data_IF_280884668255
#
_entry.id   IF_280884668255
#
_cell.length_a   1.000
_cell.length_b   1.000
_cell.length_c   1.000
_cell.angle_alpha   90.00
_cell.angle_beta   90.00
_cell.angle_gamma   90.00
#
_symmetry.space_group_name_H-M   'P 1'
#
loop_
_entity.id
_entity.type
_entity.pdbx_description
1 polymer ?
#
# COMPACT_ATOMS: atom_id res chain seq x y z
N UNK A 1 7.54 29.54 -1.71
CA UNK A 1 8.08 29.51 -2.57
C UNK A 1 7.41 28.28 -3.73
N UNK A 2 6.96 28.55 -4.66
CA UNK A 2 6.25 26.97 -5.54
C UNK A 2 5.81 26.39 -4.80
N UNK A 3 4.60 26.10 -4.53
CA UNK A 3 3.78 25.41 -4.34
C UNK A 3 3.11 25.23 -5.50
N UNK A 4 3.94 24.06 -6.40
CA UNK A 4 3.62 23.21 -8.04
C UNK A 4 2.68 22.26 -7.08
N UNK A 5 1.24 22.83 -6.82
CA UNK A 5 0.40 21.94 -6.48
C UNK A 5 -0.60 21.90 -7.77
N UNK A 6 -0.72 20.39 -7.93
CA UNK A 6 -1.51 19.91 -8.96
C UNK A 6 -2.62 20.43 -8.88
N UNK A 7 -3.46 21.28 -10.28
CA UNK A 7 -4.22 22.11 -10.08
C UNK A 7 -5.54 20.78 -9.52
N UNK A 8 -6.66 20.84 -8.96
CA UNK A 8 -7.70 19.67 -7.78
C UNK A 8 -8.74 19.18 -9.43
N UNK A 9 -9.32 20.25 -10.26
CA UNK A 9 -9.88 19.46 -11.00
C UNK A 9 -8.71 18.57 -12.52
N UNK A 10 -7.79 18.69 -12.55
CA UNK A 10 -6.64 17.53 -12.85
C UNK A 10 -6.46 16.14 -12.07
N UNK A 11 -6.41 16.22 -10.86
CA UNK A 11 -6.48 15.42 -10.11
C UNK A 11 -7.35 14.64 -9.92
N UNK A 12 -8.72 15.12 -10.01
CA UNK A 12 -10.20 14.83 -9.86
C UNK A 12 -10.50 14.01 -10.68
N UNK A 13 -9.98 14.26 -12.02
CA UNK A 13 -9.86 14.28 -13.67
C UNK A 13 -9.48 12.53 -13.72
N UNK A 14 -8.21 12.70 -12.89
CA UNK A 14 -7.07 11.28 -13.22
C UNK A 14 -8.18 10.72 -11.95
N UNK A 15 -8.51 10.44 -11.62
CA UNK A 15 -8.84 9.87 -10.37
C UNK A 15 -9.84 9.16 -10.95
N UNK A 16 -10.83 10.01 -11.95
CA UNK A 16 -12.24 9.20 -12.31
C UNK A 16 -10.97 8.59 -13.42
N UNK A 17 -10.96 8.85 -14.20
CA UNK A 17 -10.23 7.00 -15.32
C UNK A 17 -9.69 6.39 -14.55
N UNK A 18 -8.84 6.25 -13.36
CA UNK A 18 -8.35 5.75 -12.94
C UNK A 18 -9.50 4.56 -12.52
N UNK A 19 -10.66 5.29 -11.89
CA UNK A 19 -11.86 4.55 -11.66
C UNK A 19 -12.75 3.67 -12.67
N UNK A 20 -12.50 4.64 -14.08
CA UNK A 20 -13.17 3.36 -14.68
C UNK A 20 -12.56 2.62 -15.46
N UNK A 21 -11.00 3.10 -15.92
CA UNK A 21 -10.03 1.54 -16.05
C UNK A 21 -9.83 0.86 -14.87
N UNK A 22 -9.76 1.01 -14.01
CA UNK A 22 -10.62 -0.31 -13.18
C UNK A 22 -11.71 -0.98 -12.71
N UNK A 23 -12.93 -0.29 -12.88
CA UNK A 23 -14.05 -1.05 -12.99
C UNK A 23 -14.43 -1.30 -14.03
N UNK A 24 -13.82 -1.10 -15.77
CA UNK A 24 -13.82 -1.68 -16.51
C UNK A 24 -13.78 -3.24 -16.54
N UNK A 25 -12.60 -3.52 -15.86
CA UNK A 25 -12.18 -4.92 -15.30
C UNK A 25 -13.23 -5.49 -14.60
N UNK A 26 -14.22 -5.10 -14.20
CA UNK A 26 -15.26 -5.74 -13.35
C UNK A 26 -16.81 -6.09 -14.79
N UNK A 27 -16.15 -5.55 -15.79
CA UNK A 27 -17.16 -6.09 -17.02
C UNK A 27 -17.74 -7.54 -17.01
N UNK A 28 -18.92 -7.72 -17.19
CA UNK A 28 -19.58 -9.23 -17.28
C UNK A 28 -18.86 -10.11 -16.35
N UNK A 29 -18.73 -9.79 -15.06
CA UNK A 29 -18.34 -10.26 -13.77
C UNK A 29 -19.37 -10.27 -13.52
N UNK A 30 -20.50 -11.49 -12.59
CA UNK A 30 -21.24 -11.84 -11.75
C UNK A 30 -21.43 -10.47 -10.30
N UNK A 31 -22.08 -10.30 -10.13
CA UNK A 31 -22.19 -9.26 -8.33
C UNK A 31 -22.09 -10.61 -7.30
N UNK A 32 -22.10 -11.91 -7.42
CA UNK A 32 -21.93 -12.92 -6.55
C UNK A 32 -20.17 -13.31 -6.94
N UNK A 33 -19.76 -12.94 -7.93
CA UNK A 33 -18.55 -13.35 -7.79
C UNK A 33 -17.32 -11.73 -7.55
N UNK A 34 -17.54 -10.55 -7.58
CA UNK A 34 -17.24 -9.40 -6.63
C UNK A 34 -17.43 -9.77 -5.41
N UNK A 35 -18.67 -9.94 -5.17
CA UNK A 35 -19.00 -9.98 -3.34
C UNK A 35 -18.06 -11.52 -2.79
N UNK A 36 -17.50 -12.37 -3.51
CA UNK A 36 -16.26 -12.89 -3.41
C UNK A 36 -15.33 -12.56 -2.90
N UNK A 37 -14.94 -11.94 -4.49
CA UNK A 37 -13.47 -10.97 -4.77
C UNK A 37 -13.23 -10.44 -3.34
N UNK A 38 -14.31 -10.07 -2.92
CA UNK A 38 -14.36 -8.71 -2.00
C UNK A 38 -14.00 -9.21 -0.31
N UNK A 39 -14.66 -10.74 -0.23
CA UNK A 39 -14.33 -11.34 0.65
C UNK A 39 -13.04 -11.82 0.86
N UNK A 40 -12.23 -12.12 -0.05
CA UNK A 40 -10.95 -12.50 -0.35
C UNK A 40 -10.15 -11.56 -0.13
N UNK A 41 -10.25 -10.39 -0.71
CA UNK A 41 -9.74 -9.06 -0.29
C UNK A 41 -9.31 -8.79 1.00
N UNK A 42 -10.24 -8.65 1.46
CA UNK A 42 -10.72 -8.19 3.09
C UNK A 42 -9.87 -9.30 4.07
N UNK A 43 -9.74 -10.47 3.70
CA UNK A 43 -9.47 -11.49 4.22
C UNK A 43 -7.62 -11.43 4.54
N UNK A 44 -6.73 -10.50 2.67
CA UNK A 44 -5.87 -10.26 2.36
C UNK A 44 -5.73 -9.28 3.26
N UNK A 45 -6.14 -8.08 3.46
CA UNK A 45 -5.98 -7.17 4.13
C UNK A 45 -5.84 -7.33 5.58
N UNK A 46 -6.66 -8.03 6.23
CA UNK A 46 -6.30 -8.70 7.26
C UNK A 46 -5.11 -9.40 7.92
N UNK A 47 -4.91 -10.26 6.53
CA UNK A 47 -3.83 -11.22 6.93
C UNK A 47 -2.23 -9.77 6.87
N UNK A 48 -2.23 -8.73 5.88
CA UNK A 48 -1.59 -8.13 6.23
C UNK A 48 -1.28 -6.97 6.98
N UNK A 49 -2.58 -6.58 7.59
CA UNK A 49 -2.32 -5.96 9.17
C UNK A 49 -2.00 -6.35 10.19
N UNK A 50 -2.31 -8.00 10.26
CA UNK A 50 -1.90 -8.37 11.26
C UNK A 50 0.06 -9.20 11.16
N UNK A 51 0.01 -8.98 9.76
CA UNK A 51 1.53 -8.84 9.71
C UNK A 51 2.40 -7.49 10.07
N UNK A 52 1.98 -6.96 9.65
CA UNK A 52 2.25 -5.39 9.84
C UNK A 52 2.31 -5.57 11.54
N UNK A 53 1.91 -5.70 11.99
CA UNK A 53 0.94 -5.22 13.41
C UNK A 53 2.51 -6.33 13.98
N UNK A 54 2.27 -7.65 13.95
CA UNK A 54 3.66 -8.41 14.30
C UNK A 54 5.17 -7.63 14.45
N UNK A 55 5.51 -7.21 12.88
CA UNK A 55 6.62 -6.36 12.64
C UNK A 55 7.08 -5.53 13.14
N UNK A 56 5.90 -4.67 13.46
CA UNK A 56 6.15 -3.35 13.74
C UNK A 56 6.55 -3.60 15.55
N UNK A 57 5.54 -4.58 16.04
CA UNK A 57 5.48 -4.92 17.53
C UNK A 57 7.27 -5.60 17.92
N UNK A 58 7.72 -6.23 17.03
CA UNK A 58 9.19 -7.03 16.96
C UNK A 58 10.07 -5.84 16.69
N UNK A 59 10.32 -4.83 15.84
CA UNK A 59 10.83 -3.81 15.18
C UNK A 59 11.26 -2.93 16.61
N UNK A 60 9.69 -2.71 17.01
CA UNK A 60 9.73 -1.95 18.80
C UNK A 60 10.73 -2.73 19.77
N UNK A 61 10.43 -3.93 20.12
CA UNK A 61 10.93 -4.46 20.90
C UNK A 61 12.73 -4.36 20.43
N UNK A 62 12.91 -4.66 19.34
CA UNK A 62 14.57 -4.50 19.39
C UNK A 62 15.13 -3.49 18.68
N UNK A 63 14.32 -2.27 18.57
CA UNK A 63 15.28 -0.84 18.28
C UNK A 63 14.83 0.23 19.22
N UNK A 64 13.73 -0.38 20.34
CA UNK A 64 12.92 0.92 21.31
C UNK A 64 12.30 2.03 20.92
N UNK A 65 12.18 2.02 19.24
CA UNK A 65 11.42 2.88 18.34
C UNK A 65 10.05 3.08 18.95
N UNK A 66 9.31 3.84 18.60
CA UNK A 66 7.95 4.06 18.96
C UNK A 66 7.01 2.83 17.90
N UNK A 67 5.99 2.00 18.51
CA UNK A 67 5.60 0.65 18.27
C UNK A 67 4.42 1.38 17.10
N UNK A 68 3.98 2.73 17.56
CA UNK A 68 2.60 3.17 16.72
C UNK A 68 3.47 4.00 15.31
N UNK A 69 4.69 4.13 15.33
CA UNK A 69 5.46 4.86 14.18
C UNK A 69 5.69 3.68 12.97
N UNK A 70 6.37 2.67 13.91
CA UNK A 70 6.53 1.27 12.92
C UNK A 70 5.68 0.90 12.18
N UNK A 71 4.21 0.66 13.51
CA UNK A 71 2.92 0.26 12.72
C UNK A 71 2.15 0.98 11.52
N UNK A 72 2.09 2.47 11.89
CA UNK A 72 1.78 3.02 10.57
C UNK A 72 2.96 2.92 9.18
N UNK A 73 4.13 2.87 9.40
CA UNK A 73 5.14 2.99 8.42
C UNK A 73 5.38 1.20 7.66
N UNK A 74 4.69 0.18 8.53
CA UNK A 74 4.40 -1.20 7.95
C UNK A 74 2.86 -1.43 7.20
N UNK A 75 2.10 -0.29 8.03
CA UNK A 75 0.83 -0.72 7.56
C UNK A 75 0.43 -0.97 6.04
N UNK A 76 -0.33 -2.05 5.30
CA UNK A 76 -0.79 -1.84 3.98
C UNK A 76 -1.43 -0.48 3.71
N UNK A 77 -1.66 0.04 2.80
CA UNK A 77 -2.34 1.40 2.90
C UNK A 77 -1.64 2.34 1.57
N UNK A 78 -2.59 3.03 1.35
CA UNK A 78 -1.39 4.27 0.68
C UNK A 78 -0.63 5.68 1.17
N UNK A 79 0.33 5.95 1.02
CA UNK A 79 1.41 7.08 2.05
C UNK A 79 0.58 8.21 2.29
N UNK A 80 0.20 8.73 1.55
CA UNK A 80 -0.78 10.20 1.63
C UNK A 80 -1.74 9.38 3.27
N UNK A 81 -2.46 8.55 2.71
CA UNK A 81 -3.43 8.60 3.84
C UNK A 81 -2.63 8.39 5.01
N UNK A 82 -1.71 7.22 5.56
CA UNK A 82 -0.92 6.92 6.49
C UNK A 82 0.32 8.14 7.13
N UNK A 83 0.68 8.77 6.22
CA UNK A 83 1.02 9.95 6.37
C UNK A 83 0.37 10.94 6.98
N UNK A 84 -0.61 11.49 6.53
CA UNK A 84 -2.27 11.67 7.72
C UNK A 84 -2.29 11.61 9.32
N UNK A 85 -2.63 10.24 8.82
CA UNK A 85 -2.89 9.48 10.44
C UNK A 85 -1.58 9.57 11.23
N UNK A 86 -0.63 9.59 10.93
CA UNK A 86 0.61 9.93 11.42
C UNK A 86 0.34 11.79 12.02
N UNK A 87 0.23 12.71 11.11
CA UNK A 87 0.56 13.55 11.79
C UNK A 87 -1.00 14.22 12.33
N UNK A 88 -1.79 13.80 12.32
CA UNK A 88 -3.22 13.09 13.49
C UNK A 88 -2.50 13.02 15.19
N UNK A 89 -1.42 12.00 14.66
CA UNK A 89 -0.94 10.96 16.61
C UNK A 89 0.28 11.64 16.31
N UNK A 90 0.75 12.91 16.06
CA UNK A 90 1.68 13.56 16.23
C UNK A 90 3.12 12.95 15.63
N UNK A 91 2.90 11.99 15.30
CA UNK A 91 3.92 10.94 14.57
C UNK A 91 4.39 11.51 13.28
N UNK A 92 5.87 11.26 13.50
CA UNK A 92 7.09 12.58 12.10
C UNK A 92 6.25 11.81 10.79
N UNK A 93 5.68 12.39 9.77
CA UNK A 93 5.00 11.57 8.62
C UNK A 93 5.95 11.59 7.89
N UNK A 94 7.13 12.35 7.35
CA UNK A 94 8.67 11.78 6.69
C UNK A 94 9.06 10.69 7.23
N UNK A 95 9.33 9.86 8.66
CA UNK A 95 9.13 8.81 8.43
C UNK A 95 8.35 7.69 8.08
N UNK A 96 6.64 7.73 8.08
CA UNK A 96 6.08 7.31 7.75
C UNK A 96 6.22 6.64 6.17
N UNK A 97 6.36 8.24 5.53
CA UNK A 97 6.15 8.10 3.68
C UNK A 97 7.46 7.95 3.17
N UNK A 98 8.69 7.74 4.19
CA UNK A 98 10.42 7.42 3.55
C UNK A 98 9.75 5.98 3.42
N UNK A 99 9.31 5.29 4.81
CA UNK A 99 9.30 3.71 4.39
C UNK A 99 8.21 3.41 3.29
N UNK A 100 7.15 3.94 2.79
CA UNK A 100 6.36 3.60 2.10
C UNK A 100 7.18 4.17 0.87
N UNK A 101 7.66 4.62 0.22
CA UNK A 101 8.56 4.94 -0.53
C UNK A 101 9.79 3.77 -1.03
N UNK A 102 10.18 3.39 0.20
CA UNK A 102 11.42 2.55 -0.16
C UNK A 102 10.49 1.37 -0.29
N UNK A 103 9.56 0.71 -0.03
CA UNK A 103 8.72 -0.40 -0.23
C UNK A 103 8.30 -0.08 -1.82
N UNK A 104 7.65 0.89 -2.43
CA UNK A 104 7.51 1.14 -3.48
C UNK A 104 8.78 1.08 -4.57
N UNK A 105 9.96 1.35 -3.93
CA UNK A 105 11.60 0.92 -4.66
C UNK A 105 11.82 -0.19 -4.93
N UNK A 106 11.87 -0.69 -3.71
CA UNK A 106 12.48 -1.89 -3.87
C UNK A 106 11.43 -3.41 -4.55
N UNK A 107 10.17 -2.64 -4.22
CA UNK A 107 9.31 -3.49 -5.02
C UNK A 107 9.49 -3.69 -6.88
N UNK A 108 9.05 -2.32 -7.18
CA UNK A 108 9.40 -1.36 -8.69
C UNK A 108 10.96 -2.58 -9.05
N UNK A 109 11.76 -2.35 -8.14
CA UNK A 109 13.41 -2.81 -8.71
C UNK A 109 13.47 -4.28 -8.65
N UNK A 110 12.86 -5.07 -7.63
CA UNK A 110 12.69 -6.24 -7.51
C UNK A 110 11.41 -7.20 -8.03
N UNK A 111 10.71 -7.02 -8.37
CA UNK A 111 9.23 -7.82 -8.68
C UNK A 111 9.76 -8.05 -10.24
N UNK A 112 10.55 -7.38 -11.32
CA UNK A 112 11.27 -7.92 -12.72
C UNK A 112 11.89 -9.41 -12.25
N UNK A 113 12.84 -8.99 -11.51
CA UNK A 113 13.84 -10.14 -11.19
C UNK A 113 13.21 -11.54 -10.37
N UNK A 114 12.51 -11.21 -9.43
CA UNK A 114 11.53 -12.06 -8.76
C UNK A 114 10.83 -13.01 -9.32
N UNK A 115 9.90 -12.27 -10.68
CA UNK A 115 8.90 -13.11 -12.14
C UNK A 115 9.75 -13.79 -12.58
N UNK A 116 11.18 -13.40 -13.37
CA UNK A 116 11.96 -13.75 -14.23
C UNK A 116 12.44 -15.09 -13.77
N UNK A 117 12.58 -15.29 -12.15
CA UNK A 117 13.40 -16.32 -11.54
C UNK A 117 12.34 -17.29 -11.32
N UNK A 118 10.70 -17.03 -10.80
CA UNK A 118 10.31 -17.66 -10.71
C UNK A 118 9.84 -18.52 -12.11
N UNK A 119 9.55 -18.19 -13.06
CA UNK A 119 9.81 -18.27 -14.57
C UNK A 119 11.18 -19.36 -14.64
N UNK A 120 11.88 -19.51 -14.74
CA UNK A 120 12.81 -20.19 -14.95
C UNK A 120 12.91 -21.25 -13.78
N UNK A 121 12.32 -21.42 -12.64
CA UNK A 121 11.94 -22.71 -12.09
C UNK A 121 10.40 -23.57 -12.24
N UNK A 122 9.38 -22.54 -12.55
CA UNK A 122 8.40 -23.69 -13.14
C UNK A 122 8.61 -24.11 -14.90
N UNK A 123 9.54 -24.08 -15.10
CA UNK A 123 10.31 -24.63 -16.83
C UNK A 123 11.21 -26.07 -16.17
N UNK A 124 11.65 -25.58 -15.09
CA UNK A 124 12.96 -27.12 -14.59
C UNK A 124 11.96 -28.24 -14.20
#
# INVERSE_FOLDING_TARGET
TSDASVPPFIVAFAQVLIGVSVGVRFAGTSLAAVGFNLLIAFAQALVLLLTAFVAAWTAHLITGYSAAAALLAYMPGGAPELSLVALSLGIEPAFVTSHHLLRITVLILLTPMLVAWMKRLHRA
#
